data_IF_380993178297
#
_entry.id   IF_380993178297
#
_cell.length_a   1.000
_cell.length_b   1.000
_cell.length_c   1.000
_cell.angle_alpha   90.00
_cell.angle_beta   90.00
_cell.angle_gamma   90.00
#
_symmetry.space_group_name_H-M   'P 1'
#
loop_
_entity.id
_entity.type
_entity.pdbx_description
1 polymer ?
#
# COMPACT_ATOMS: atom_id res chain seq x y z
N UNK A 1 12.43 1.63 -14.40
CA UNK A 1 11.16 0.64 -13.71
C UNK A 1 10.40 1.94 -13.28
N UNK A 2 8.99 2.68 -13.34
CA UNK A 2 8.19 3.11 -12.32
C UNK A 2 8.50 2.77 -10.73
N UNK A 3 8.73 3.61 -9.55
CA UNK A 3 8.90 3.58 -8.15
C UNK A 3 7.04 3.39 -7.61
N UNK A 4 6.90 1.79 -7.40
CA UNK A 4 5.61 1.28 -6.53
C UNK A 4 5.64 2.77 -5.92
N UNK A 5 4.68 3.71 -5.87
CA UNK A 5 4.25 4.28 -4.51
C UNK A 5 2.94 4.51 -3.98
N UNK A 6 2.94 3.41 -3.36
CA UNK A 6 1.84 3.48 -2.39
C UNK A 6 0.90 4.06 -2.06
N UNK A 7 -0.34 5.29 -3.03
CA UNK A 7 -0.51 6.73 -2.50
C UNK A 7 -1.91 6.25 -1.43
N UNK A 8 -2.39 5.24 -1.64
CA UNK A 8 -3.21 4.74 -0.61
C UNK A 8 -2.86 3.79 0.81
N UNK A 9 -1.94 3.37 0.75
CA UNK A 9 -1.22 1.93 1.37
C UNK A 9 -0.43 3.57 2.89
N UNK A 10 0.26 4.51 2.19
CA UNK A 10 1.08 5.74 3.08
C UNK A 10 0.04 5.97 3.66
N UNK A 11 -0.81 7.08 3.08
CA UNK A 11 -1.90 6.99 4.35
C UNK A 11 -2.53 6.46 5.57
N UNK A 12 -3.17 5.20 4.95
CA UNK A 12 -3.57 4.16 5.78
C UNK A 12 -2.59 3.90 6.99
N UNK A 13 -1.35 3.39 6.62
CA UNK A 13 -0.35 3.67 7.74
C UNK A 13 -0.06 4.93 8.53
N UNK A 14 -0.34 5.84 8.20
CA UNK A 14 -0.11 7.12 8.73
C UNK A 14 -1.42 7.13 9.81
N UNK A 15 -2.68 6.54 9.49
CA UNK A 15 -3.72 7.15 10.14
C UNK A 15 -3.77 5.80 11.49
N UNK A 16 -3.07 4.85 11.29
CA UNK A 16 -3.04 3.69 12.30
C UNK A 16 -1.66 3.74 13.31
N UNK A 17 -1.01 4.62 12.80
CA UNK A 17 0.24 5.02 13.50
C UNK A 17 -0.45 6.23 14.62
N UNK A 18 -0.75 6.96 14.00
CA UNK A 18 -1.22 8.27 14.76
C UNK A 18 -2.67 7.27 15.53
N UNK A 19 -3.22 6.59 15.56
CA UNK A 19 -4.25 5.88 16.22
C UNK A 19 -3.67 5.49 17.51
N UNK A 20 -2.51 4.93 17.07
CA UNK A 20 -2.04 4.29 18.73
C UNK A 20 -1.15 5.26 18.88
N UNK A 21 -0.94 6.80 19.03
CA UNK A 21 -0.09 7.49 19.64
C UNK A 21 1.88 7.14 19.14
N UNK A 22 1.74 6.62 18.19
CA UNK A 22 3.61 6.05 17.81
C UNK A 22 3.35 7.54 16.69
N UNK A 23 4.90 7.91 17.55
CA UNK A 23 5.50 8.99 17.01
C UNK A 23 6.43 8.26 15.88
N UNK A 24 6.77 8.87 14.91
CA UNK A 24 7.68 7.93 13.06
C UNK A 24 8.96 7.63 14.18
N UNK A 25 9.63 8.24 14.99
CA UNK A 25 11.24 7.87 15.61
C UNK A 25 11.18 6.55 16.16
N UNK A 26 9.32 6.31 16.93
CA UNK A 26 9.90 4.99 17.76
C UNK A 26 9.51 4.08 16.71
N UNK A 27 8.66 4.09 15.92
CA UNK A 27 8.57 2.82 14.45
C UNK A 27 9.75 3.05 13.90
N UNK A 28 10.39 4.25 13.45
CA UNK A 28 11.85 3.76 12.83
C UNK A 28 12.89 3.24 13.40
N UNK A 29 12.87 3.34 15.16
CA UNK A 29 13.67 2.36 15.88
C UNK A 29 13.28 0.88 15.65
N UNK A 30 12.39 0.65 15.40
CA UNK A 30 11.69 -0.79 15.16
C UNK A 30 12.38 -1.42 14.32
N UNK A 31 11.84 -0.73 13.21
CA UNK A 31 11.93 -1.22 11.89
C UNK A 31 13.53 -0.96 11.52
N UNK A 32 14.32 -0.41 12.52
CA UNK A 32 16.00 -0.57 11.97
C UNK A 32 15.99 0.88 10.70
N UNK A 33 15.31 1.65 10.38
CA UNK A 33 15.21 2.95 9.51
C UNK A 33 15.10 3.95 9.89
N UNK A 34 15.14 5.26 9.21
CA UNK A 34 15.45 6.33 8.93
C UNK A 34 13.75 7.39 9.35
N UNK A 35 13.50 7.96 10.48
CA UNK A 35 12.45 8.62 10.48
C UNK A 35 12.02 9.03 8.94
N UNK A 36 12.82 9.88 8.58
CA UNK A 36 12.47 10.11 6.92
C UNK A 36 12.13 9.27 5.94
N UNK A 37 12.80 7.85 6.09
CA UNK A 37 11.89 6.74 5.43
C UNK A 37 10.36 6.61 6.11
N UNK A 38 10.32 6.58 7.13
CA UNK A 38 8.67 6.71 7.68
C UNK A 38 7.74 7.99 6.59
N UNK A 39 8.35 8.58 6.90
CA UNK A 39 7.72 10.15 6.38
C UNK A 39 7.66 9.97 4.84
N UNK A 40 8.35 9.49 4.03
CA UNK A 40 8.25 9.11 2.80
C UNK A 40 7.35 8.22 2.25
N UNK A 41 6.99 7.09 2.70
CA UNK A 41 6.18 5.86 2.63
C UNK A 41 4.29 6.72 2.98
N UNK A 42 4.63 7.33 4.10
CA UNK A 42 3.29 7.75 4.52
C UNK A 42 2.92 8.75 3.29
N UNK A 43 3.70 9.64 2.78
CA UNK A 43 3.05 10.60 1.79
C UNK A 43 3.38 9.68 0.42
N UNK A 44 3.26 8.22 0.19
CA UNK A 44 3.68 7.60 -0.87
C UNK A 44 4.56 7.69 -1.78
N UNK A 45 5.68 8.92 -1.62
CA UNK A 45 6.67 8.94 -1.77
C UNK A 45 7.48 7.82 -2.82
N UNK A 46 7.59 6.74 -1.23
CA UNK A 46 8.05 5.58 -1.80
C UNK A 46 6.81 4.03 -1.13
N UNK A 47 7.32 3.22 -1.20
CA UNK A 47 6.92 1.82 -0.74
C UNK A 47 8.09 1.55 0.40
N UNK A 48 7.29 0.62 1.40
CA UNK A 48 8.11 -0.25 2.48
C UNK A 48 8.26 -1.06 1.80
N UNK A 49 9.60 -1.95 2.30
CA UNK A 49 9.59 -3.18 1.46
C UNK A 49 9.00 -4.27 2.14
N UNK A 50 8.43 -5.60 1.53
CA UNK A 50 7.82 -6.76 1.94
C UNK A 50 7.95 -6.88 3.47
N UNK A 51 9.59 -7.24 4.11
CA UNK A 51 9.46 -7.92 4.98
C UNK A 51 9.30 -6.93 6.37
N UNK A 52 9.60 -5.35 5.62
CA UNK A 52 9.06 -4.09 6.90
C UNK A 52 7.42 -4.27 6.65
N UNK A 53 7.09 -4.20 5.81
CA UNK A 53 5.26 -4.03 5.97
C UNK A 53 5.08 -4.84 6.61
N UNK A 54 5.52 -6.84 7.10
CA UNK A 54 5.11 -7.70 7.89
C UNK A 54 5.43 -7.05 9.31
N UNK A 55 6.29 -6.27 9.24
CA UNK A 55 6.62 -5.69 11.02
C UNK A 55 5.60 -4.85 10.99
N UNK A 56 5.37 -4.08 10.52
CA UNK A 56 4.10 -2.73 10.21
C UNK A 56 3.01 -3.23 10.75
N UNK A 57 2.34 -4.36 9.40
CA UNK A 57 0.95 -5.28 9.74
C UNK A 57 1.09 -5.30 11.65
N UNK A 58 2.00 -5.80 12.10
CA UNK A 58 2.15 -6.16 13.69
C UNK A 58 2.52 -5.33 14.38
N UNK A 59 3.05 -4.46 14.03
CA UNK A 59 3.46 -3.01 15.46
C UNK A 59 1.96 -2.06 15.19
N UNK A 60 1.27 -1.92 14.33
CA UNK A 60 0.07 -0.85 13.95
C UNK A 60 -1.23 -1.96 14.51
N UNK A 61 -0.74 -3.23 14.19
CA UNK A 61 -1.96 -4.27 14.81
C UNK A 61 -3.55 -3.93 13.44
N UNK A 62 -2.75 -4.30 12.48
CA UNK A 62 -3.36 -4.07 10.99
C UNK A 62 -4.02 -5.30 10.74
N UNK A 63 -5.01 -5.66 10.32
CA UNK A 63 -6.08 -6.48 9.42
C UNK A 63 -4.79 -7.04 8.36
N UNK A 64 -4.47 -7.69 7.82
CA UNK A 64 -3.37 -8.18 6.98
C UNK A 64 -4.88 -8.32 5.53
N UNK A 65 -5.65 -8.53 5.73
CA UNK A 65 -6.75 -8.30 4.41
C UNK A 65 -7.29 -7.36 3.91
N UNK A 66 -7.03 -5.95 4.91
CA UNK A 66 -7.25 -4.57 4.54
C UNK A 66 -6.01 -4.05 3.74
N UNK A 67 -4.94 -4.68 4.30
CA UNK A 67 -3.82 -4.60 3.34
C UNK A 67 -3.20 -4.59 2.11
N UNK A 68 -4.10 -5.69 2.51
CA UNK A 68 -3.87 -6.84 0.65
C UNK A 68 -4.71 -5.89 -0.11
N UNK A 69 -5.99 -5.73 0.52
CA UNK A 69 -7.14 -5.50 -0.25
C UNK A 69 -6.49 -3.58 -0.91
N UNK A 70 -5.85 -2.93 -0.22
CA UNK A 70 -5.44 -1.55 -0.71
C UNK A 70 -4.59 -1.67 -1.42
N UNK A 71 -3.62 -2.58 -1.15
CA UNK A 71 -2.24 -3.26 -2.47
C UNK A 71 -2.90 -3.56 -3.63
N UNK A 72 -4.03 -4.47 -3.75
CA UNK A 72 -4.48 -4.86 -4.82
C UNK A 72 -5.07 -4.01 -5.23
N UNK A 73 -6.21 -2.85 -4.90
CA UNK A 73 -6.51 -1.51 -5.64
C UNK A 73 -5.49 -0.31 -6.23
N UNK A 74 -4.56 -0.48 -5.77
CA UNK A 74 -3.44 0.80 -6.23
C UNK A 74 -3.47 -0.12 -7.64
N UNK A 75 -2.70 -1.25 -7.43
CA UNK A 75 -1.94 -2.20 -8.39
C UNK A 75 -3.39 -2.12 -9.81
N UNK A 76 -4.52 -2.69 -9.52
CA UNK A 76 -5.55 -2.97 -10.53
C UNK A 76 -5.75 -1.18 -10.69
N UNK A 77 -5.25 0.03 -10.17
CA UNK A 77 -5.74 1.07 -10.80
C UNK A 77 -4.84 1.60 -11.72
N UNK A 78 -3.30 1.12 -11.56
CA UNK A 78 -1.73 1.47 -12.05
C UNK A 78 -2.10 0.59 -13.42
N UNK A 79 -2.89 -0.86 -13.64
CA UNK A 79 -2.99 -1.71 -14.63
C UNK A 79 -4.12 -1.29 -15.46
N UNK A 80 -5.21 -0.54 -14.72
CA UNK A 80 -6.41 -0.64 -15.27
C UNK A 80 -5.76 0.33 -16.61
N UNK A 81 -4.94 1.88 -16.33
CA UNK A 81 -4.34 2.89 -16.76
C UNK A 81 -3.67 2.78 -18.16
N UNK A 82 -2.79 1.47 -18.21
CA UNK A 82 -1.97 1.11 -18.94
C UNK A 82 -2.37 -0.01 -19.89
N UNK A 83 -3.22 -1.11 -19.37
CA UNK A 83 -3.77 -1.86 -20.08
C UNK A 83 -5.56 -1.90 -21.28
N UNK A 84 -5.82 -0.02 -20.81
CA UNK A 84 -6.88 -0.10 -21.31
C UNK A 84 -6.86 0.43 -22.99
N UNK A 85 -6.20 -0.77 -23.83
CA UNK A 85 -6.44 -0.79 -25.10
C UNK A 85 -7.59 -2.19 -25.66
N UNK A 86 -8.25 -2.11 -25.54
CA UNK A 86 -9.54 -2.68 -26.08
C UNK A 86 -9.76 -4.27 -25.13
N UNK A 87 -8.45 -4.64 -25.16
CA UNK A 87 -8.49 -6.20 -24.81
C UNK A 87 -8.65 -6.77 -23.58
N UNK A 88 -8.87 -5.68 -22.16
CA UNK A 88 -9.55 -5.86 -20.78
C UNK A 88 -11.15 -6.43 -21.21
N UNK A 89 -11.81 -5.63 -21.41
CA UNK A 89 -13.39 -5.46 -21.60
C UNK A 89 -13.78 -6.76 -21.98
N UNK A 90 -13.36 -7.30 -23.13
CA UNK A 90 -12.86 -9.07 -23.79
C UNK A 90 -12.71 -9.69 -22.68
N UNK A 91 -11.74 -9.79 -22.09
CA UNK A 91 -11.13 -10.74 -21.15
C UNK A 91 -12.05 -10.78 -19.85
N UNK A 92 -12.19 -9.16 -18.94
CA UNK A 92 -13.66 -9.23 -17.77
C UNK A 92 -14.65 -9.98 -18.26
N UNK A 93 -15.39 -9.57 -19.68
CA UNK A 93 -16.47 -10.13 -20.13
C UNK A 93 -16.70 -12.04 -19.95
N UNK A 94 -15.07 -12.73 -20.06
CA UNK A 94 -15.29 -13.91 -20.58
C UNK A 94 -14.68 -14.94 -19.13
N UNK A 95 -14.25 -13.77 -18.21
CA UNK A 95 -13.95 -14.51 -16.51
C UNK A 95 -15.36 -14.55 -15.80
N UNK A 96 -15.92 -13.54 -16.20
CA UNK A 96 -17.60 -13.45 -15.06
C UNK A 96 -17.10 -13.12 -13.69
N UNK A 97 -16.57 -12.16 -13.87
CA UNK A 97 -16.03 -10.96 -12.86
C UNK A 97 -16.93 -9.87 -13.20
N UNK A 98 -17.84 -9.62 -12.28
CA UNK A 98 -18.78 -8.07 -12.81
C UNK A 98 -18.16 -7.39 -11.53
N UNK A 99 -18.19 -6.48 -13.11
CA UNK A 99 -17.44 -5.37 -13.34
C UNK A 99 -18.84 -4.14 -12.12
N UNK A 100 -18.71 -3.80 -10.86
CA UNK A 100 -19.26 -2.97 -10.49
C UNK A 100 -18.82 -1.33 -10.46
#
# INVERSE_FOLDING_TARGET
MKKNCHRLLGPYLKKHRLGLGLSRKKVAIKLGCTEQFILNFEHGVCSPPGPMLKILIDVYKLDPNEVLEILLQESLAEWTAVVSSKTINQWCKKINIKSS
#
